data_IF_887932771150
#
_entry.id   IF_887932771150
#
_cell.length_a   1.000
_cell.length_b   1.000
_cell.length_c   1.000
_cell.angle_alpha   90.00
_cell.angle_beta   90.00
_cell.angle_gamma   90.00
#
_symmetry.space_group_name_H-M   'P 1'
#
loop_
_entity.id
_entity.type
_entity.pdbx_description
1 polymer ?
#
# COMPACT_ATOMS: atom_id res chain seq x y z
N UNK A 1 -27.11 -45.46 13.19
CA UNK A 1 -26.77 -43.73 13.00
C UNK A 1 -26.07 -42.73 13.53
N UNK A 2 -25.48 -42.89 13.12
CA UNK A 2 -23.89 -41.56 13.29
C UNK A 2 -23.90 -40.61 12.28
N UNK A 3 -24.49 -39.86 12.38
CA UNK A 3 -24.12 -38.56 11.79
C UNK A 3 -23.53 -36.76 12.31
N UNK A 4 -22.01 -37.31 12.28
CA UNK A 4 -21.03 -36.47 12.54
C UNK A 4 -19.75 -36.55 12.47
N UNK A 5 -19.72 -37.01 11.11
CA UNK A 5 -18.39 -36.98 10.14
C UNK A 5 -18.79 -35.29 9.41
N UNK A 6 -18.80 -34.14 10.50
CA UNK A 6 -18.61 -33.57 9.91
C UNK A 6 -17.54 -32.68 9.06
N UNK A 7 -17.46 -33.06 7.98
CA UNK A 7 -16.40 -32.34 7.24
C UNK A 7 -15.36 -30.84 7.75
N UNK A 8 -14.96 -31.59 8.38
CA UNK A 8 -14.14 -30.00 8.96
C UNK A 8 -12.71 -29.49 8.03
N UNK A 9 -13.40 -28.35 7.17
CA UNK A 9 -12.85 -27.86 6.08
C UNK A 9 -11.59 -27.74 6.78
N UNK A 10 -10.25 -27.89 6.20
CA UNK A 10 -9.02 -27.43 6.74
C UNK A 10 -8.68 -25.73 6.13
N UNK A 11 -8.53 -24.66 7.36
CA UNK A 11 -8.63 -23.06 7.22
C UNK A 11 -7.29 -23.30 6.01
N UNK A 12 -6.74 -23.76 5.85
CA UNK A 12 -6.03 -24.07 4.63
C UNK A 12 -6.82 -23.59 3.41
N UNK A 13 -7.69 -24.85 3.05
CA UNK A 13 -8.49 -24.97 1.70
C UNK A 13 -9.49 -23.64 2.43
N UNK A 14 -10.18 -23.45 3.18
CA UNK A 14 -10.79 -22.03 3.48
C UNK A 14 -10.44 -20.50 2.62
N UNK A 15 -8.74 -20.64 2.80
CA UNK A 15 -8.13 -19.21 2.63
C UNK A 15 -7.82 -19.76 0.56
N UNK A 16 -7.71 -20.72 0.31
CA UNK A 16 -7.71 -21.04 -0.86
C UNK A 16 -8.68 -21.08 -1.68
N UNK A 17 -10.02 -20.66 -1.17
CA UNK A 17 -11.37 -20.52 -1.48
C UNK A 17 -11.73 -19.47 -1.81
N UNK A 18 -11.34 -18.70 -0.69
CA UNK A 18 -11.57 -17.04 -0.65
C UNK A 18 -10.58 -16.67 -1.77
N UNK A 19 -9.32 -17.13 -2.11
CA UNK A 19 -8.77 -16.31 -3.02
C UNK A 19 -9.30 -16.75 -4.38
N UNK A 20 -10.00 -17.86 -4.62
CA UNK A 20 -10.38 -17.87 -5.84
C UNK A 20 -11.44 -17.77 -6.31
N UNK A 21 -12.48 -17.32 -5.03
CA UNK A 21 -13.36 -16.56 -5.46
C UNK A 21 -13.35 -14.75 -6.31
N UNK A 22 -12.22 -14.39 -5.00
CA UNK A 22 -11.52 -13.13 -5.69
C UNK A 22 -10.56 -12.92 -7.13
N UNK A 23 -10.76 -14.50 -7.89
CA UNK A 23 -9.58 -14.50 -8.66
C UNK A 23 -9.80 -13.35 -9.55
N UNK A 24 -10.92 -12.42 -10.07
CA UNK A 24 -11.06 -11.26 -10.54
C UNK A 24 -10.36 -9.51 -10.45
N UNK A 25 -10.20 -9.94 -8.66
CA UNK A 25 -9.60 -8.50 -7.90
C UNK A 25 -8.15 -9.35 -7.88
N UNK A 26 -7.24 -7.78 -7.91
CA UNK A 26 -6.07 -8.55 -7.70
C UNK A 26 -5.53 -8.41 -5.70
N UNK A 27 -6.72 -9.07 -5.30
CA UNK A 27 -6.87 -8.97 -3.91
C UNK A 27 -6.59 -10.28 -3.08
N UNK A 28 -5.44 -10.71 -2.62
CA UNK A 28 -5.22 -12.22 -2.08
C UNK A 28 -4.96 -12.20 -0.48
N UNK A 29 -5.41 -13.03 0.38
CA UNK A 29 -5.32 -13.73 1.15
C UNK A 29 -3.70 -14.44 0.72
N UNK A 30 -2.66 -13.91 2.16
CA UNK A 30 -1.38 -15.00 2.34
C UNK A 30 -1.34 -14.68 3.75
N UNK A 31 -0.43 -15.66 4.17
CA UNK A 31 0.45 -16.10 5.87
C UNK A 31 1.92 -15.75 5.20
N UNK A 32 2.50 -14.58 5.67
CA UNK A 32 3.91 -14.13 6.17
C UNK A 32 4.26 -15.28 7.25
N UNK A 33 5.01 -16.84 7.17
CA UNK A 33 5.43 -17.63 7.89
C UNK A 33 6.27 -16.60 8.52
N UNK A 34 6.45 -16.95 10.55
CA UNK A 34 7.08 -16.43 11.21
C UNK A 34 8.11 -17.10 11.63
N UNK A 35 9.63 -16.91 11.54
CA UNK A 35 10.89 -17.67 11.73
C UNK A 35 10.51 -18.54 13.04
N UNK A 36 9.23 -18.07 14.66
CA UNK A 36 8.82 -18.21 15.36
C UNK A 36 7.81 -19.50 14.99
N UNK A 37 7.88 -21.12 15.20
CA UNK A 37 7.00 -22.17 14.65
C UNK A 37 6.05 -22.20 15.61
N UNK A 38 5.85 -21.81 16.60
CA UNK A 38 5.03 -21.68 17.86
C UNK A 38 3.69 -20.62 17.85
N UNK A 39 4.10 -19.16 16.86
CA UNK A 39 3.08 -18.05 16.93
C UNK A 39 1.96 -18.49 16.02
N UNK A 40 0.88 -17.78 16.60
CA UNK A 40 -0.35 -18.34 15.34
C UNK A 40 -0.14 -17.47 14.70
N UNK A 41 0.12 -17.72 12.93
CA UNK A 41 -0.15 -17.26 11.79
C UNK A 41 -0.65 -15.81 11.31
N UNK A 42 -0.62 -14.62 11.87
CA UNK A 42 -1.54 -13.68 11.03
C UNK A 42 -1.63 -13.91 9.35
N UNK A 43 -2.65 -13.54 9.27
CA UNK A 43 -3.23 -13.55 7.65
C UNK A 43 -3.17 -11.50 7.35
N UNK A 44 -2.38 -11.90 6.42
CA UNK A 44 -2.08 -10.57 5.53
C UNK A 44 -3.10 -10.49 3.71
N UNK A 45 -3.05 -9.31 4.13
CA UNK A 45 -4.22 -8.95 2.66
C UNK A 45 -2.68 -8.26 1.78
N UNK A 46 -2.64 -9.45 0.24
CA UNK A 46 -2.01 -8.55 -0.76
C UNK A 46 -2.58 -8.23 -1.71
N UNK A 47 -2.44 -7.10 -1.78
CA UNK A 47 -3.05 -6.57 -2.98
C UNK A 47 -2.07 -5.46 -3.91
N UNK A 48 -2.59 -4.95 -5.26
CA UNK A 48 -1.63 -4.17 -6.28
C UNK A 48 -2.12 -2.29 -5.86
N UNK A 49 -1.10 -1.50 -5.47
CA UNK A 49 -1.63 -0.35 -5.18
C UNK A 49 -0.85 0.45 -6.36
N UNK A 50 -2.10 0.96 -7.39
CA UNK A 50 -1.89 1.83 -8.62
C UNK A 50 -1.48 2.98 -7.59
N UNK A 51 -0.29 3.52 -7.84
CA UNK A 51 0.47 4.58 -7.71
C UNK A 51 0.59 6.11 -8.76
N UNK A 52 1.05 5.16 -9.87
CA UNK A 52 1.19 6.32 -10.73
C UNK A 52 0.44 6.31 -12.23
N UNK A 53 0.08 7.35 -12.53
CA UNK A 53 -0.31 8.04 -14.21
C UNK A 53 0.56 8.52 -14.91
N UNK A 54 0.70 7.62 -16.13
CA UNK A 54 0.95 7.86 -17.26
C UNK A 54 1.46 9.02 -17.33
N UNK A 55 -0.22 9.71 -17.69
CA UNK A 55 -0.40 11.24 -18.20
C UNK A 55 0.34 12.36 -17.40
N UNK A 56 0.63 12.12 -16.28
CA UNK A 56 1.39 13.00 -14.97
C UNK A 56 2.99 12.58 -15.21
N UNK A 57 3.37 14.18 -14.94
CA UNK A 57 4.63 13.87 -14.43
C UNK A 57 4.88 13.34 -12.82
N UNK A 58 5.77 13.02 -12.91
CA UNK A 58 6.58 12.32 -11.91
C UNK A 58 6.11 12.77 -10.33
N UNK A 59 6.65 14.06 -10.11
CA UNK A 59 6.76 14.82 -9.68
C UNK A 59 5.35 15.41 -8.90
N UNK A 60 4.25 15.87 -9.27
CA UNK A 60 2.66 15.77 -8.82
C UNK A 60 2.61 14.66 -8.05
N UNK A 61 2.71 13.39 -8.42
CA UNK A 61 2.31 11.90 -7.67
C UNK A 61 2.93 11.86 -6.55
N UNK A 62 4.61 11.98 -6.31
CA UNK A 62 5.22 11.66 -5.42
C UNK A 62 4.77 11.88 -4.08
N UNK A 63 3.77 12.64 -3.62
CA UNK A 63 3.45 12.72 -2.73
C UNK A 63 2.15 11.37 -2.59
N UNK A 64 1.46 11.00 -3.23
CA UNK A 64 0.43 9.62 -3.74
C UNK A 64 1.52 8.46 -2.97
N UNK A 65 2.88 8.75 -3.90
CA UNK A 65 3.42 7.48 -3.94
C UNK A 65 3.76 7.58 -2.30
N UNK A 66 4.76 8.61 -1.53
CA UNK A 66 5.04 8.20 -0.69
C UNK A 66 3.80 8.40 0.97
N UNK A 67 2.17 8.67 0.33
CA UNK A 67 1.69 8.49 1.47
C UNK A 67 1.13 6.84 1.47
N UNK A 68 1.36 6.22 0.40
CA UNK A 68 0.99 4.57 0.33
C UNK A 68 2.30 4.09 1.11
N UNK A 69 3.67 4.70 0.70
CA UNK A 69 4.88 4.17 1.72
C UNK A 69 4.63 4.30 3.00
N UNK A 70 4.14 5.82 3.47
CA UNK A 70 4.35 5.90 4.78
C UNK A 70 2.92 5.24 5.50
N UNK A 71 1.91 4.54 5.25
CA UNK A 71 0.97 3.91 5.63
C UNK A 71 1.25 2.46 5.83
N UNK A 72 2.02 1.99 5.44
CA UNK A 72 2.76 1.04 5.13
C UNK A 72 4.02 0.42 6.15
N UNK A 73 4.38 2.03 6.87
CA UNK A 73 5.64 2.27 7.45
C UNK A 73 5.51 1.25 9.15
N UNK A 74 6.87 0.17 9.34
CA UNK A 74 6.39 -0.61 10.25
C UNK A 74 5.79 -1.80 9.96
N UNK A 75 5.31 -2.02 9.08
CA UNK A 75 5.14 -3.44 8.15
C UNK A 75 5.76 -3.89 7.87
N UNK A 76 6.24 -5.07 7.54
CA UNK A 76 6.85 -6.27 6.58
C UNK A 76 6.59 -5.92 5.62
N UNK A 77 5.82 -5.06 4.82
CA UNK A 77 5.18 -5.04 3.70
C UNK A 77 5.95 -3.65 2.79
N UNK A 78 6.73 -2.68 3.54
CA UNK A 78 7.26 -1.89 2.70
C UNK A 78 8.21 -2.20 1.36
N UNK A 79 7.70 -2.03 0.48
CA UNK A 79 9.10 -2.46 -0.75
C UNK A 79 10.40 -1.30 -0.40
N UNK A 80 11.49 -2.11 -0.20
CA UNK A 80 12.70 -1.25 -0.22
C UNK A 80 13.17 -0.75 -1.32
N UNK A 81 12.56 -0.49 -2.94
CA UNK A 81 13.19 -0.56 -4.30
C UNK A 81 11.81 0.10 -4.43
N UNK A 82 11.34 0.88 -5.00
CA UNK A 82 9.93 1.24 -6.10
C UNK A 82 10.57 2.09 -7.44
N UNK A 83 10.24 1.20 -8.78
CA UNK A 83 10.95 1.40 -9.95
C UNK A 83 10.02 2.82 -10.49
N UNK A 84 10.27 3.57 -10.37
CA UNK A 84 9.49 5.10 -11.25
C UNK A 84 9.48 4.85 -12.60
N UNK A 85 9.46 4.80 -13.39
CA UNK A 85 9.47 4.33 -14.84
C UNK A 85 8.56 2.65 -14.57
N UNK A 86 8.71 1.80 -14.17
CA UNK A 86 7.72 0.89 -14.01
C UNK A 86 6.05 1.10 -13.85
N UNK A 87 5.23 1.06 -14.56
CA UNK A 87 3.44 0.48 -14.71
C UNK A 87 3.15 -0.20 -13.66
N UNK A 88 3.88 -1.38 -12.88
CA UNK A 88 3.63 -2.66 -12.37
C UNK A 88 2.77 -2.43 -11.23
N UNK A 89 2.43 -1.43 -10.85
CA UNK A 89 1.57 -0.32 -9.45
C UNK A 89 2.93 -0.55 -8.41
N UNK A 90 2.38 -1.18 -7.24
CA UNK A 90 2.77 -1.63 -5.87
C UNK A 90 2.44 -2.98 -5.49
N UNK A 91 3.32 -3.96 -5.29
CA UNK A 91 2.48 -5.40 -4.30
C UNK A 91 2.76 -4.64 -3.04
N UNK A 92 1.52 -4.53 -2.14
CA UNK A 92 1.44 -4.35 -0.74
C UNK A 92 0.94 -5.40 0.24
N UNK A 93 1.57 -5.56 1.65
CA UNK A 93 1.34 -6.32 1.85
C UNK A 93 0.59 -5.90 3.27
N UNK A 94 -0.73 -5.90 3.13
CA UNK A 94 -1.39 -5.37 4.48
C UNK A 94 -1.45 -6.22 5.70
N UNK A 95 -0.79 -5.76 6.71
CA UNK A 95 -2.08 -6.78 8.05
C UNK A 95 -2.93 -6.63 8.39
N UNK A 96 -3.60 -7.81 8.93
CA UNK A 96 -5.03 -7.46 9.03
C UNK A 96 -5.04 -8.01 10.64
N UNK A 97 -4.30 -7.97 11.44
CA UNK A 97 -4.41 -8.35 12.71
C UNK A 97 -5.17 -9.77 13.01
N UNK A 98 -5.11 -10.47 12.33
CA UNK A 98 -6.65 -11.48 12.36
C UNK A 98 -5.38 -12.46 12.52
N UNK A 99 -5.47 -13.43 12.78
CA UNK A 99 -4.47 -15.03 12.68
C UNK A 99 -5.59 -16.14 12.31
N UNK A 100 -4.48 -17.27 12.01
CA UNK A 100 -5.71 -18.43 11.47
C UNK A 100 -6.21 -18.88 12.48
N UNK A 101 -6.33 -18.61 13.91
CA UNK A 101 -6.66 -19.51 14.89
C UNK A 101 -8.52 -18.79 14.99
N UNK A 102 -8.74 -17.62 14.53
CA UNK A 102 -9.50 -16.67 14.50
C UNK A 102 -10.65 -16.87 13.42
N UNK A 103 -10.27 -17.82 12.55
CA UNK A 103 -11.28 -18.33 11.18
C UNK A 103 -12.41 -19.07 11.59
N UNK A 104 -13.47 -18.78 11.81
CA UNK A 104 -14.56 -19.12 11.51
C UNK A 104 -14.41 -20.84 11.36
N UNK A 105 -14.76 -22.24 12.18
CA UNK A 105 -15.20 -23.24 11.43
C UNK A 105 -15.96 -23.74 10.39
N UNK A 106 -17.26 -23.01 10.88
CA UNK A 106 -18.12 -23.23 9.35
C UNK A 106 -17.68 -22.96 7.90
N UNK A 107 -17.47 -23.30 7.11
CA UNK A 107 -17.05 -22.74 5.42
C UNK A 107 -17.68 -21.47 5.36
N UNK A 108 -18.53 -21.68 5.60
CA UNK A 108 -19.64 -20.43 4.66
C UNK A 108 -19.26 -19.15 5.13
N UNK A 109 -19.23 -18.91 6.53
CA UNK A 109 -19.19 -18.13 7.73
C UNK A 109 -17.73 -17.88 7.80
N UNK A 110 -16.51 -18.86 7.75
CA UNK A 110 -15.27 -18.72 7.35
C UNK A 110 -14.93 -17.86 5.71
N UNK A 111 -15.25 -17.97 4.79
CA UNK A 111 -15.58 -17.42 3.76
C UNK A 111 -16.06 -16.08 3.79
N UNK A 112 -17.20 -15.72 4.64
CA UNK A 112 -17.70 -14.59 4.53
C UNK A 112 -17.12 -13.42 5.41
N UNK A 113 -16.59 -14.11 6.39
CA UNK A 113 -15.48 -13.31 7.68
C UNK A 113 -14.28 -12.55 6.71
N UNK A 114 -14.24 -13.78 6.22
CA UNK A 114 -12.60 -13.45 5.31
C UNK A 114 -12.62 -12.53 3.73
N UNK A 115 -13.85 -12.29 3.87
CA UNK A 115 -14.29 -11.47 2.94
C UNK A 115 -14.18 -9.71 3.47
N UNK A 116 -14.88 -10.17 4.09
CA UNK A 116 -15.32 -8.69 5.15
C UNK A 116 -13.94 -7.95 5.39
N UNK A 117 -13.09 -9.59 6.30
CA UNK A 117 -11.56 -8.87 6.88
C UNK A 117 -11.09 -8.30 5.51
N UNK A 118 -10.68 -8.93 4.53
CA UNK A 118 -10.07 -8.04 2.92
C UNK A 118 -10.25 -6.69 2.70
N UNK A 119 -11.76 -6.45 2.56
CA UNK A 119 -12.75 -5.31 2.46
C UNK A 119 -12.39 -4.19 3.80
N UNK A 120 -12.38 -4.73 4.90
CA UNK A 120 -12.16 -3.56 5.56
C UNK A 120 -11.17 -3.48 5.95
N UNK A 121 -9.98 -4.12 5.37
CA UNK A 121 -8.11 -3.75 5.46
C UNK A 121 -7.82 -2.70 4.47
N UNK A 122 -8.44 -3.16 3.36
CA UNK A 122 -8.12 -2.47 1.98
C UNK A 122 -9.28 -0.65 2.29
N UNK A 123 -10.63 -1.31 2.63
CA UNK A 123 -10.60 0.61 2.75
C UNK A 123 -9.95 1.27 3.70
N UNK A 124 -9.61 0.30 5.11
CA UNK A 124 -9.01 1.30 6.21
C UNK A 124 -7.29 1.87 5.71
N UNK A 125 -7.03 0.85 4.97
CA UNK A 125 -5.65 1.57 3.87
C UNK A 125 -6.09 2.36 2.93
N UNK A 126 -6.78 2.34 2.12
CA UNK A 126 -6.67 3.52 1.25
C UNK A 126 -7.47 4.63 1.55
N UNK A 127 -8.11 5.18 2.73
CA UNK A 127 -8.64 5.57 3.46
C UNK A 127 -7.51 6.52 4.39
N UNK A 128 -6.60 6.00 4.70
CA UNK A 128 -5.69 6.86 5.69
C UNK A 128 -4.12 7.21 4.56
N UNK A 129 -4.41 6.72 3.36
CA UNK A 129 -3.35 7.19 2.10
C UNK A 129 -4.01 8.45 2.15
N UNK A 130 -5.44 8.51 1.42
CA UNK A 130 -5.82 9.89 1.35
C UNK A 130 -5.90 10.58 2.23
N UNK A 131 -6.16 10.02 3.75
CA UNK A 131 -6.01 11.39 4.71
C UNK A 131 -4.65 11.68 4.43
N UNK A 132 -3.47 11.01 4.20
CA UNK A 132 -2.24 11.53 4.55
C UNK A 132 -1.48 12.57 3.43
N UNK A 133 -2.52 12.12 2.16
CA UNK A 133 -2.32 12.93 1.21
C UNK A 133 -2.72 14.15 0.94
N UNK A 134 -4.04 14.21 1.27
CA UNK A 134 -4.96 15.38 1.73
C UNK A 134 -4.42 16.39 2.54
N UNK A 135 -4.09 15.77 3.85
CA UNK A 135 -3.30 17.05 4.79
C UNK A 135 -1.74 16.79 4.50
N UNK A 136 -0.93 16.42 3.65
CA UNK A 136 -0.02 17.18 2.31
C UNK A 136 0.08 18.08 2.02
N UNK A 137 -0.86 17.99 1.00
CA UNK A 137 -1.69 19.10 0.21
C UNK A 137 -2.35 20.46 0.89
N UNK A 138 -2.79 19.92 1.84
CA UNK A 138 -3.42 21.30 2.95
C UNK A 138 -2.15 21.91 3.37
N UNK A 139 -1.33 21.22 3.70
CA UNK A 139 0.28 21.80 3.90
C UNK A 139 0.85 22.45 2.99
N UNK A 140 1.11 21.76 1.81
CA UNK A 140 1.69 22.52 0.43
C UNK A 140 1.09 23.37 -0.05
N UNK A 141 -0.21 23.68 0.36
CA UNK A 141 -0.94 25.24 -0.23
C UNK A 141 -0.72 25.93 0.69
N UNK A 142 0.15 26.13 1.81
CA UNK A 142 0.46 27.16 2.73
C UNK A 142 1.42 27.83 2.22
N UNK A 143 2.49 26.95 1.61
CA UNK A 143 3.38 27.03 0.94
C UNK A 143 3.42 27.53 -0.70
N UNK A 144 2.48 27.99 -0.83
CA UNK A 144 1.65 28.37 -2.50
C UNK A 144 2.08 26.91 -3.20
N UNK A 145 2.10 25.96 -2.83
CA UNK A 145 2.06 24.61 -3.88
C UNK A 145 0.26 23.99 -3.82
N UNK A 146 0.37 23.55 -5.21
CA UNK A 146 -1.28 22.97 -5.29
C UNK A 146 -0.85 22.11 -6.61
N UNK A 147 -1.54 21.38 -6.86
CA UNK A 147 -1.05 19.91 -7.85
C UNK A 147 -1.54 20.40 -9.00
N UNK A 148 -1.83 21.43 -9.25
CA UNK A 148 -1.87 21.86 -10.50
C UNK A 148 -0.45 23.02 -11.32
N UNK A 149 0.52 23.26 -9.61
CA UNK A 149 1.89 23.87 -9.85
C UNK A 149 2.27 23.44 -10.34
N UNK A 150 1.99 22.59 -9.43
CA UNK A 150 3.42 21.34 -9.12
C UNK A 150 3.15 20.44 -10.57
N UNK A 151 2.22 20.35 -11.41
CA UNK A 151 1.89 19.45 -12.40
C UNK A 151 3.06 20.83 -13.66
N UNK A 152 2.47 21.91 -13.39
CA UNK A 152 3.17 22.71 -14.24
C UNK A 152 4.56 22.83 -13.97
N UNK A 153 5.51 22.83 -13.00
CA UNK A 153 6.66 22.47 -12.84
C UNK A 153 7.22 21.44 -12.67
N UNK A 154 6.32 20.39 -13.22
CA UNK A 154 7.22 18.86 -13.26
C UNK A 154 7.37 18.75 -15.00
N UNK A 155 6.29 19.70 -16.05
CA UNK A 155 6.33 19.39 -17.38
C UNK A 155 7.14 20.79 -17.84
N UNK A 156 8.19 21.56 -17.04
CA UNK A 156 8.70 22.32 -17.23
C UNK A 156 8.00 23.39 -17.97
N UNK A 157 7.04 23.75 -17.40
CA UNK A 157 6.21 25.29 -18.28
C UNK A 157 6.86 26.31 -18.36
N UNK A 158 7.16 27.31 -19.07
CA UNK A 158 8.00 28.49 -18.85
C UNK A 158 6.94 28.85 -18.11
N UNK A 159 7.92 30.23 -16.86
CA UNK A 159 7.89 30.69 -15.91
C UNK A 159 7.82 29.70 -14.52
N UNK A 160 7.59 28.77 -14.90
CA UNK A 160 7.17 27.47 -13.66
C UNK A 160 8.60 26.50 -13.51
N UNK A 161 10.04 26.80 -14.46
CA UNK A 161 10.71 25.59 -14.55
C UNK A 161 12.22 25.93 -13.64
N UNK A 162 11.76 26.58 -12.43
CA UNK A 162 12.89 26.89 -11.76
C UNK A 162 13.45 25.75 -11.21
N UNK A 163 14.50 25.30 -10.78
CA UNK A 163 15.40 24.29 -10.13
C UNK A 163 15.45 24.65 -8.61
N UNK A 164 15.21 25.69 -8.27
CA UNK A 164 14.68 26.21 -6.79
C UNK A 164 13.70 25.76 -5.96
N UNK A 165 12.25 25.93 -6.98
CA UNK A 165 10.80 25.69 -6.79
C UNK A 165 10.84 23.87 -6.83
N UNK A 166 11.50 23.34 -7.45
CA UNK A 166 11.72 21.66 -7.06
C UNK A 166 12.58 21.12 -5.60
N UNK A 167 13.37 21.63 -5.81
CA UNK A 167 14.71 21.92 -4.83
C UNK A 167 13.56 22.09 -3.71
N UNK A 168 12.73 23.40 -3.28
CA UNK A 168 11.91 23.46 -2.62
C UNK A 168 10.79 22.41 -2.15
N UNK A 169 10.33 22.15 -3.06
CA UNK A 169 8.91 21.12 -3.04
C UNK A 169 9.65 19.61 -2.76
N UNK A 170 10.65 19.50 -2.96
CA UNK A 170 11.10 18.07 -2.59
C UNK A 170 11.87 18.10 -1.09
N UNK A 171 12.01 19.36 -0.53
CA UNK A 171 12.79 19.54 1.11
C UNK A 171 11.10 19.37 1.82
N UNK A 172 9.89 20.23 1.26
CA UNK A 172 8.42 20.12 1.96
C UNK A 172 8.36 18.81 1.93
N UNK A 173 8.44 17.42 1.03
CA UNK A 173 8.25 15.93 0.99
C UNK A 173 9.05 15.62 2.08
N UNK A 174 10.44 15.79 2.35
CA UNK A 174 10.78 15.28 2.87
C UNK A 174 10.48 15.58 4.64
N UNK A 175 10.53 16.81 4.66
CA UNK A 175 10.54 17.24 6.13
C UNK A 175 8.53 16.67 6.59
N UNK A 176 7.72 16.02 5.69
CA UNK A 176 6.30 15.91 6.11
C UNK A 176 6.60 14.65 6.58
N UNK A 177 6.95 13.69 5.08
CA UNK A 177 6.85 12.30 5.39
C UNK A 177 8.06 11.99 6.06
N UNK A 178 7.70 10.62 7.33
CA UNK A 178 8.72 10.30 8.22
C UNK A 178 9.50 9.40 7.47
N UNK A 179 9.20 8.46 6.87
CA UNK A 179 10.01 7.61 5.73
C UNK A 179 11.14 8.20 5.04
N UNK A 180 12.24 7.77 5.33
CA UNK A 180 13.67 8.29 4.54
C UNK A 180 13.85 7.46 3.43
N UNK A 181 13.89 8.33 1.91
CA UNK A 181 13.56 7.92 0.90
C UNK A 181 14.87 8.87 -0.22
N UNK A 182 15.47 8.41 -0.77
CA UNK A 182 16.44 8.35 -2.04
C UNK A 182 15.71 8.03 -3.34
N UNK A 183 15.59 9.42 -3.51
CA UNK A 183 15.32 9.42 -5.49
C UNK A 183 16.95 9.28 -6.30
N UNK A 184 16.84 7.84 -7.32
CA UNK A 184 17.97 7.73 -7.99
C UNK A 184 17.77 7.93 -9.65
N UNK A 185 17.73 9.37 -9.72
CA UNK A 185 17.05 9.69 -11.27
C UNK A 185 17.57 9.07 -12.59
N UNK A 186 19.23 8.34 -12.34
CA UNK A 186 19.64 7.68 -13.44
C UNK A 186 19.28 6.76 -13.18
N UNK A 187 18.57 6.27 -12.04
CA UNK A 187 18.44 4.16 -12.16
C UNK A 187 16.43 4.46 -12.20
N UNK A 188 16.09 6.02 -12.35
CA UNK A 188 14.71 5.73 -12.81
C UNK A 188 14.10 5.46 -10.55
N UNK A 189 15.00 5.33 -9.79
CA UNK A 189 14.10 4.16 -8.69
C UNK A 189 13.94 5.31 -7.51
N UNK A 190 13.58 5.05 -6.62
CA UNK A 190 12.81 5.58 -5.10
C UNK A 190 13.44 4.67 -4.06
N UNK A 191 14.50 4.53 -3.64
CA UNK A 191 14.72 3.68 -2.73
C UNK A 191 14.57 4.09 -1.03
N UNK A 192 13.82 3.46 -0.20
CA UNK A 192 13.20 3.67 0.86
C UNK A 192 14.40 2.93 1.60
N UNK A 193 14.93 3.74 2.71
CA UNK A 193 15.69 3.59 3.93
C UNK A 193 14.92 3.22 4.73
N UNK A 194 14.81 1.77 4.68
CA UNK A 194 14.38 1.11 6.12
C UNK A 194 14.43 2.16 7.28
N UNK A 195 13.96 1.54 8.33
CA UNK A 195 13.67 1.89 9.98
C UNK A 195 14.92 1.28 10.51
N UNK A 196 16.26 1.21 10.49
CA UNK A 196 17.14 0.81 11.10
C UNK A 196 16.67 0.11 12.51
#
# INVERSE_FOLDING_TARGET
MTVAAMHSVSRASVISLANLLLRETPNRLTIISTAIPEMDPELYVVTKAEWKNPSKPLLVQMPRLLSLLEALRGTRGVPTEVYLDSNDGIAVYLPTGVHISDIPIGPKDAVRFLQDVIDDTIDFYFNTVREVESHFWVLARRRGYSPLIVEKIGRGVKGFQSRSSVAMFHSLLRQYFSIKFRIHTSESCLRVEGPA
#
